data_IF_535552429953
#
_entry.id   IF_535552429953
#
_cell.length_a   1.000
_cell.length_b   1.000
_cell.length_c   1.000
_cell.angle_alpha   90.00
_cell.angle_beta   90.00
_cell.angle_gamma   90.00
#
_symmetry.space_group_name_H-M   'P 1'
#
loop_
_entity.id
_entity.type
_entity.pdbx_description
1 polymer ?
#
# COMPACT_ATOMS: atom_id res chain seq x y z
N UNK A 1 -3.97 -11.40 38.55
CA UNK A 1 -4.60 -10.31 39.32
C UNK A 1 -3.90 -8.87 39.11
N UNK A 2 -3.57 -8.32 39.31
CA UNK A 2 -2.89 -7.24 39.91
C UNK A 2 -2.41 -6.23 38.22
N UNK A 3 -1.58 -7.21 37.62
CA UNK A 3 -0.95 -6.84 36.28
C UNK A 3 -2.20 -6.90 35.34
N UNK A 4 -3.19 -7.93 35.48
CA UNK A 4 -4.11 -7.87 34.23
C UNK A 4 -5.05 -6.67 34.55
N UNK A 5 -5.93 -6.35 36.02
CA UNK A 5 -5.96 -4.91 35.75
C UNK A 5 -5.46 -3.88 35.08
N UNK A 6 -4.21 -3.77 35.19
CA UNK A 6 -3.55 -3.07 34.87
C UNK A 6 -3.18 -2.62 33.12
N UNK A 7 -3.30 -4.26 32.64
CA UNK A 7 -3.35 -4.22 31.15
C UNK A 7 -4.70 -3.74 30.57
N UNK A 8 -5.90 -3.96 31.26
CA UNK A 8 -7.40 -3.83 30.79
C UNK A 8 -7.30 -2.52 30.84
N UNK A 9 -6.72 -1.57 31.77
CA UNK A 9 -6.82 0.16 31.83
C UNK A 9 -5.75 0.79 30.59
N UNK A 10 -4.51 -0.46 30.44
CA UNK A 10 -3.90 0.10 29.29
C UNK A 10 -4.32 0.17 27.77
N UNK A 11 -5.17 -1.20 27.56
CA UNK A 11 -5.79 -1.58 26.24
C UNK A 11 -7.14 -0.29 26.01
N UNK A 12 -7.60 0.56 26.99
CA UNK A 12 -8.33 1.46 27.28
C UNK A 12 -7.75 3.06 26.28
N UNK A 13 -6.59 2.85 27.54
CA UNK A 13 -5.83 4.14 27.14
C UNK A 13 -5.55 4.28 25.75
N UNK A 14 -4.79 2.81 25.04
CA UNK A 14 -4.51 2.84 23.69
C UNK A 14 -5.66 3.05 23.24
N UNK A 15 -6.44 2.55 23.07
CA UNK A 15 -7.83 2.56 22.28
C UNK A 15 -8.66 4.71 22.34
N UNK A 16 -8.16 5.21 23.52
CA UNK A 16 -8.31 6.71 23.08
C UNK A 16 -7.43 7.59 22.48
N UNK A 17 -6.61 6.82 22.22
CA UNK A 17 -5.38 7.81 21.41
C UNK A 17 -5.62 7.17 20.02
N UNK A 18 -5.64 5.92 19.71
CA UNK A 18 -6.00 5.49 18.32
C UNK A 18 -7.20 6.76 17.65
N UNK A 19 -8.08 6.58 18.60
CA UNK A 19 -9.22 6.82 18.61
C UNK A 19 -9.38 9.00 18.51
N UNK A 20 -8.16 9.69 18.63
CA UNK A 20 -7.35 10.96 18.85
C UNK A 20 -6.89 11.41 17.13
N UNK A 21 -6.23 9.73 16.89
CA UNK A 21 -5.40 9.74 15.34
C UNK A 21 -6.38 8.98 14.53
N UNK A 22 -7.60 9.35 14.15
CA UNK A 22 -8.92 8.64 13.53
C UNK A 22 -8.38 7.12 13.28
N UNK A 23 -7.63 6.09 13.87
CA UNK A 23 -7.39 4.53 13.80
C UNK A 23 -8.37 4.22 14.27
N UNK A 24 -9.81 3.74 13.77
CA UNK A 24 -10.69 3.41 14.42
C UNK A 24 -10.49 1.56 14.33
N UNK A 25 -9.64 1.32 13.54
CA UNK A 25 -9.53 0.15 13.66
C UNK A 25 -8.34 -0.70 14.68
N UNK A 26 -7.38 0.14 14.89
CA UNK A 26 -6.56 -0.54 16.21
C UNK A 26 -6.94 -0.05 17.49
N UNK A 27 -8.13 1.11 17.63
CA UNK A 27 -8.90 1.49 18.68
C UNK A 27 -10.10 0.62 19.03
N UNK A 28 -10.84 -0.26 18.06
CA UNK A 28 -11.79 -1.40 17.64
C UNK A 28 -10.75 -2.50 18.87
N UNK A 29 -9.75 -2.90 18.11
CA UNK A 29 -8.76 -4.02 18.93
C UNK A 29 -8.48 -4.17 20.23
N UNK A 30 -7.98 -2.14 20.13
CA UNK A 30 -7.59 -2.32 21.93
C UNK A 30 -8.41 -2.18 22.83
N UNK A 31 -9.97 -2.15 22.48
CA UNK A 31 -11.20 -2.41 23.35
C UNK A 31 -11.45 -4.23 23.47
N UNK A 32 -11.37 -4.27 22.01
CA UNK A 32 -11.55 -6.11 22.30
C UNK A 32 -10.67 -6.40 23.40
N UNK A 33 -9.09 -6.41 23.20
CA UNK A 33 -8.20 -6.88 24.36
C UNK A 33 -8.37 -6.41 25.52
N UNK A 34 -9.18 -4.90 26.09
CA UNK A 34 -10.10 -4.93 27.47
C UNK A 34 -10.96 -5.91 27.53
N UNK A 35 -12.28 -6.46 26.72
CA UNK A 35 -12.93 -7.02 27.60
C UNK A 35 -12.78 -8.44 26.95
N UNK A 36 -11.96 -8.76 26.70
CA UNK A 36 -11.33 -10.12 26.86
C UNK A 36 -10.46 -10.69 28.27
N UNK A 37 -10.12 -9.53 28.91
CA UNK A 37 -9.27 -9.76 30.28
C UNK A 37 -10.69 -9.77 31.21
N UNK A 38 -11.65 -8.78 30.76
CA UNK A 38 -12.99 -8.61 31.84
C UNK A 38 -13.43 -10.07 31.44
N UNK A 39 -13.71 -10.79 30.24
CA UNK A 39 -14.52 -11.98 30.16
C UNK A 39 -13.74 -13.12 30.74
N UNK A 40 -12.56 -13.23 30.80
CA UNK A 40 -11.86 -14.05 31.37
C UNK A 40 -11.76 -13.79 32.84
N UNK A 41 -12.58 -12.64 33.96
CA UNK A 41 -12.73 -12.80 34.99
C UNK A 41 -11.71 -12.19 35.65
N UNK A 42 -10.54 -11.56 34.97
CA UNK A 42 -9.19 -11.02 35.51
C UNK A 42 -9.45 -10.12 35.78
N UNK A 43 -10.42 -8.75 35.63
CA UNK A 43 -10.72 -7.60 35.68
C UNK A 43 -11.41 -7.20 37.03
N UNK A 44 -11.41 -7.06 38.33
CA UNK A 44 -12.34 -7.53 39.43
C UNK A 44 -12.49 -6.17 40.58
N UNK A 45 -13.50 -6.38 41.83
CA UNK A 45 -13.47 -5.19 42.60
C UNK A 45 -13.60 -3.33 41.83
N UNK A 46 -12.99 -2.83 42.62
CA UNK A 46 -12.77 -1.43 41.83
C UNK A 46 -11.94 -1.38 40.62
N UNK A 47 -11.22 -1.97 40.13
CA UNK A 47 -10.75 -2.31 38.76
C UNK A 47 -12.08 -2.54 37.60
N UNK A 48 -12.72 -3.22 38.16
CA UNK A 48 -13.76 -3.58 36.82
C UNK A 48 -14.85 -2.42 36.49
N UNK A 49 -14.92 -1.92 37.79
CA UNK A 49 -15.91 -0.46 37.55
C UNK A 49 -15.22 0.63 36.91
N UNK A 50 -14.11 1.12 37.13
CA UNK A 50 -12.73 1.59 36.55
C UNK A 50 -13.22 1.57 34.54
N UNK A 51 -12.99 0.30 34.24
CA UNK A 51 -12.84 -0.39 32.96
C UNK A 51 -14.11 -0.68 32.51
N UNK A 52 -15.26 -0.58 33.32
CA UNK A 52 -16.69 -0.56 32.72
C UNK A 52 -16.75 1.02 32.24
N UNK A 53 -16.54 2.16 33.27
CA UNK A 53 -16.77 3.11 32.95
C UNK A 53 -15.74 3.69 31.66
N UNK A 54 -14.50 3.27 31.60
CA UNK A 54 -14.13 3.50 30.58
C UNK A 54 -13.83 3.01 28.76
N UNK A 55 -14.74 1.71 29.03
CA UNK A 55 -15.34 1.23 28.40
C UNK A 55 -16.68 1.79 27.56
N UNK A 56 -17.87 2.31 28.66
CA UNK A 56 -18.90 3.55 28.13
C UNK A 56 -18.19 4.36 27.15
N UNK A 57 -17.81 4.85 27.93
CA UNK A 57 -16.99 6.39 27.19
C UNK A 57 -16.35 5.93 25.92
N UNK A 58 -15.70 5.00 25.47
CA UNK A 58 -14.92 4.83 24.07
C UNK A 58 -15.84 4.21 23.45
N UNK A 59 -16.77 3.53 23.70
CA UNK A 59 -18.21 3.05 22.82
C UNK A 59 -18.55 4.21 22.42
N UNK A 60 -19.10 5.25 23.42
CA UNK A 60 -19.86 6.23 23.50
C UNK A 60 -19.38 7.09 21.90
N UNK A 61 -17.92 7.29 22.13
CA UNK A 61 -16.91 8.12 21.18
C UNK A 61 -17.18 7.50 19.62
N UNK A 62 -16.77 5.80 19.82
CA UNK A 62 -17.19 5.59 18.78
C UNK A 62 -18.15 5.00 17.85
N UNK A 63 -19.54 4.84 18.73
CA UNK A 63 -21.01 5.74 17.87
C UNK A 63 -21.05 6.79 16.97
N UNK A 64 -20.21 7.53 17.29
CA UNK A 64 -20.19 9.02 16.37
C UNK A 64 -19.07 8.82 15.57
N UNK A 65 -18.47 7.92 14.98
CA UNK A 65 -17.96 7.65 13.82
C UNK A 65 -18.89 7.26 12.99
N UNK A 66 -19.01 8.19 12.00
CA UNK A 66 -19.84 7.96 10.53
C UNK A 66 -19.95 6.53 10.43
N UNK A 67 -18.83 5.85 9.98
CA UNK A 67 -18.30 4.84 9.17
C UNK A 67 -19.17 3.23 10.22
N UNK A 68 -18.74 3.93 11.77
CA UNK A 68 -19.72 2.64 12.65
C UNK A 68 -20.72 3.41 12.83
N UNK A 69 -21.74 3.87 12.78
CA UNK A 69 -22.72 4.78 12.84
C UNK A 69 -23.52 3.91 11.55
N UNK A 70 -22.93 3.78 10.11
CA UNK A 70 -23.65 3.05 9.01
C UNK A 70 -23.31 1.82 9.13
N UNK A 71 -23.06 0.96 9.86
CA UNK A 71 -22.98 -0.73 10.39
C UNK A 71 -23.51 -0.56 11.43
N UNK A 72 -23.23 -0.04 12.45
CA UNK A 72 -24.16 -0.04 13.76
C UNK A 72 -25.37 0.65 13.60
N UNK A 73 -26.53 1.03 13.44
CA UNK A 73 -27.29 2.31 13.15
C UNK A 73 -27.55 2.73 14.66
N UNK A 74 -27.86 1.18 15.57
CA UNK A 74 -28.22 1.04 17.13
C UNK A 74 -27.01 1.91 18.09
N UNK A 75 -26.11 1.94 17.28
CA UNK A 75 -24.84 1.44 18.35
C UNK A 75 -24.18 0.62 18.77
N UNK A 76 -22.93 0.55 19.31
CA UNK A 76 -22.56 -0.51 19.82
C UNK A 76 -22.67 -0.17 21.59
N UNK A 77 -23.47 -0.84 22.70
CA UNK A 77 -23.71 0.16 23.76
C UNK A 77 -23.00 -1.26 24.97
N UNK A 78 -22.95 -1.01 25.65
CA UNK A 78 -22.02 -1.28 26.79
C UNK A 78 -23.23 -1.73 28.19
N UNK A 79 -23.79 -2.42 27.84
CA UNK A 79 -24.67 -2.98 29.37
C UNK A 79 -23.60 -4.08 30.14
N UNK A 80 -23.87 -3.74 31.51
CA UNK A 80 -23.00 -5.06 32.72
C UNK A 80 -23.85 -6.51 32.43
N UNK A 81 -22.76 -7.56 32.19
CA UNK A 81 -23.69 -8.93 32.01
C UNK A 81 -23.78 -8.61 30.18
N UNK A 82 -23.63 -8.51 29.79
CA UNK A 82 -23.63 -8.50 28.23
C UNK A 82 -22.25 -7.98 27.49
N UNK A 83 -20.74 -8.15 28.46
CA UNK A 83 -19.65 -7.88 27.65
C UNK A 83 -19.31 -8.64 26.51
N UNK A 84 -19.51 -10.18 26.37
CA UNK A 84 -19.87 -10.99 25.43
C UNK A 84 -20.29 -10.32 24.19
N UNK A 85 -21.66 -10.11 24.15
CA UNK A 85 -22.28 -9.24 23.02
C UNK A 85 -21.68 -8.05 22.89
N UNK A 86 -21.20 -6.91 23.36
CA UNK A 86 -20.55 -6.33 23.01
C UNK A 86 -18.96 -6.75 22.45
N UNK A 87 -17.91 -7.59 23.01
CA UNK A 87 -17.11 -8.28 22.83
C UNK A 87 -17.13 -8.90 21.17
N UNK A 88 -18.52 -9.27 20.35
CA UNK A 88 -18.77 -10.16 19.56
C UNK A 88 -18.92 -9.29 18.61
N UNK A 89 -19.73 -8.23 18.55
CA UNK A 89 -20.10 -6.83 17.83
C UNK A 89 -19.11 -5.91 18.05
N UNK A 90 -18.02 -6.09 18.57
CA UNK A 90 -16.65 -5.24 18.46
C UNK A 90 -16.01 -6.23 17.48
N UNK A 91 -15.56 -7.59 17.39
CA UNK A 91 -15.30 -8.65 16.39
C UNK A 91 -15.64 -8.63 15.12
N UNK A 92 -17.13 -8.46 15.25
CA UNK A 92 -17.49 -8.48 13.83
C UNK A 92 -17.17 -6.90 13.09
N UNK A 93 -17.20 -5.87 13.75
CA UNK A 93 -16.94 -4.34 13.41
C UNK A 93 -15.71 -4.62 13.11
N UNK A 94 -14.32 -4.92 13.47
CA UNK A 94 -12.98 -5.05 13.34
C UNK A 94 -12.99 -5.97 12.12
N UNK A 95 -13.26 -7.11 12.15
CA UNK A 95 -12.92 -7.74 10.48
C UNK A 95 -13.61 -6.81 9.68
N UNK A 96 -14.39 -6.70 9.83
CA UNK A 96 -15.35 -5.58 8.44
C UNK A 96 -14.99 -4.15 8.18
N UNK A 97 -14.33 -3.64 9.23
CA UNK A 97 -13.16 -2.86 9.15
C UNK A 97 -11.72 -3.06 8.56
N UNK A 98 -11.16 -4.38 8.53
CA UNK A 98 -9.74 -4.86 8.20
C UNK A 98 -10.06 -5.33 7.00
N UNK A 99 -11.43 -5.74 6.31
CA UNK A 99 -11.81 -6.16 5.12
C UNK A 99 -11.68 -4.92 4.21
N UNK A 100 -12.64 -3.77 4.57
CA UNK A 100 -12.74 -2.28 3.99
C UNK A 100 -11.35 -1.92 3.83
N UNK A 101 -10.46 -1.77 4.71
CA UNK A 101 -8.85 -1.49 4.55
C UNK A 101 -8.12 -2.08 2.92
N UNK A 102 -8.19 -3.40 3.31
CA UNK A 102 -7.62 -4.39 2.49
C UNK A 102 -8.30 -4.37 1.13
N UNK A 103 -9.23 -4.02 0.80
CA UNK A 103 -10.17 -3.48 -0.34
C UNK A 103 -9.81 -2.16 -0.93
N UNK A 104 -10.11 -1.05 -0.20
CA UNK A 104 -9.41 -0.07 -0.44
C UNK A 104 -7.84 -0.31 -0.90
N UNK A 105 -7.04 -0.54 -0.72
CA UNK A 105 -5.29 -0.86 -0.80
C UNK A 105 -5.28 -1.58 -2.38
N UNK A 106 -6.91 -2.74 -2.05
CA UNK A 106 -5.88 -3.30 -3.27
C UNK A 106 -7.05 -2.25 -4.79
N UNK A 107 -7.86 -1.89 -4.47
CA UNK A 107 -8.44 -0.94 -5.42
C UNK A 107 -7.39 0.59 -5.10
N UNK A 108 -6.66 0.54 -4.55
CA UNK A 108 -5.62 2.13 -5.08
C UNK A 108 -4.79 1.37 -5.78
N UNK A 109 -4.17 0.14 -5.43
CA UNK A 109 -3.27 -0.71 -6.44
C UNK A 109 -3.46 -0.91 -8.00
N UNK A 110 -4.54 -0.83 -7.91
CA UNK A 110 -5.42 -1.24 -9.02
C UNK A 110 -5.72 0.23 -9.98
N UNK A 111 -5.82 0.89 -9.22
CA UNK A 111 -6.28 2.20 -9.83
C UNK A 111 -5.10 3.28 -10.67
N UNK A 112 -3.87 2.49 -9.67
CA UNK A 112 -2.74 2.99 -9.37
C UNK A 112 -1.84 2.62 -11.00
N UNK A 113 -2.05 0.91 -10.91
CA UNK A 113 -1.74 0.29 -12.14
C UNK A 113 -2.31 0.69 -13.56
N UNK A 114 -3.22 0.73 -12.81
CA UNK A 114 -4.49 0.99 -14.57
C UNK A 114 -3.93 2.76 -15.08
N UNK A 115 -3.83 3.45 -14.00
CA UNK A 115 -3.08 4.85 -14.58
C UNK A 115 -2.04 4.90 -15.15
N UNK A 116 -0.72 4.03 -14.75
CA UNK A 116 0.42 3.49 -15.03
C UNK A 116 0.20 3.37 -16.71
N UNK A 117 -0.56 2.02 -16.93
CA UNK A 117 -1.09 2.07 -18.08
C UNK A 117 -1.56 3.13 -18.95
N UNK A 118 -2.50 3.80 -19.01
CA UNK A 118 -2.90 4.81 -19.37
C UNK A 118 -2.06 5.45 -19.79
N UNK A 119 -1.20 6.39 -19.00
CA UNK A 119 -0.07 6.81 -18.95
C UNK A 119 1.47 5.93 -20.07
N UNK A 120 1.47 4.80 -20.06
CA UNK A 120 2.48 4.31 -21.41
C UNK A 120 1.47 4.29 -22.21
N UNK A 121 0.49 3.80 -22.65
CA UNK A 121 -0.41 3.95 -24.06
C UNK A 121 -0.36 4.81 -24.52
N UNK A 122 -0.63 6.30 -23.65
CA UNK A 122 -0.22 7.67 -24.32
C UNK A 122 0.79 8.19 -24.87
N UNK A 123 1.78 7.61 -23.89
CA UNK A 123 3.51 7.90 -24.39
C UNK A 123 3.82 7.10 -25.87
N UNK A 124 3.12 5.92 -25.70
CA UNK A 124 3.67 4.88 -26.97
C UNK A 124 3.00 5.93 -28.18
N UNK A 125 1.82 6.13 -28.25
CA UNK A 125 0.84 7.03 -28.95
C UNK A 125 1.81 8.24 -29.74
N UNK A 126 2.15 8.67 -28.85
CA UNK A 126 2.80 10.15 -29.02
C UNK A 126 3.77 10.11 -29.69
N UNK A 127 4.70 8.99 -29.12
CA UNK A 127 5.97 8.46 -29.46
C UNK A 127 5.75 7.82 -31.45
N UNK A 128 4.78 7.01 -31.77
CA UNK A 128 4.56 6.86 -32.70
C UNK A 128 4.04 7.67 -34.07
N UNK A 129 3.65 8.56 -33.02
CA UNK A 129 3.09 10.02 -33.84
C UNK A 129 4.52 10.98 -34.20
N UNK A 130 5.45 10.82 -33.43
CA UNK A 130 6.67 11.84 -33.43
C UNK A 130 7.07 12.94 -32.41
N UNK A 131 5.96 12.52 -31.82
CA UNK A 131 5.32 13.94 -30.39
C UNK A 131 6.62 13.52 -29.13
N UNK A 132 7.97 13.80 -29.61
CA UNK A 132 8.65 13.24 -28.41
C UNK A 132 8.61 13.78 -27.38
N UNK A 133 8.56 15.59 -27.43
CA UNK A 133 8.02 16.06 -26.02
C UNK A 133 6.78 15.18 -25.47
N UNK A 134 5.22 15.14 -25.85
CA UNK A 134 4.71 14.66 -25.04
C UNK A 134 4.72 12.98 -25.05
N UNK A 135 5.52 12.53 -25.65
CA UNK A 135 5.51 10.89 -25.04
C UNK A 135 6.72 11.07 -23.88
N UNK A 136 7.88 11.63 -23.92
CA UNK A 136 8.58 12.14 -22.45
C UNK A 136 8.03 12.28 -21.38
N UNK A 137 7.06 13.31 -21.48
CA UNK A 137 5.77 13.23 -20.23
C UNK A 137 5.65 12.15 -19.89
N UNK A 138 4.90 12.12 -20.99
CA UNK A 138 3.82 10.58 -20.50
C UNK A 138 4.41 9.61 -20.10
N UNK A 139 5.68 9.33 -20.54
CA UNK A 139 6.47 8.17 -19.48
C UNK A 139 7.12 8.21 -18.54
N UNK A 140 7.43 9.84 -18.03
CA UNK A 140 7.68 10.34 -17.11
C UNK A 140 6.67 10.65 -16.02
N UNK A 141 5.42 10.65 -15.98
CA UNK A 141 4.00 10.39 -15.28
C UNK A 141 4.45 9.07 -14.97
N UNK A 142 4.06 7.68 -16.21
CA UNK A 142 4.11 6.07 -15.93
C UNK A 142 4.98 6.19 -14.72
N UNK A 143 6.37 6.65 -15.12
CA UNK A 143 7.71 6.55 -14.30
C UNK A 143 7.32 6.83 -12.37
N UNK A 144 6.54 7.93 -12.43
CA UNK A 144 6.03 8.72 -11.04
C UNK A 144 5.24 7.65 -10.42
N UNK A 145 4.47 6.64 -10.93
CA UNK A 145 3.66 5.65 -10.52
C UNK A 145 4.03 4.11 -10.19
N UNK A 146 5.27 3.62 -10.57
CA UNK A 146 6.11 2.94 -10.42
C UNK A 146 6.24 2.15 -9.21
N UNK A 147 5.73 1.24 -9.06
CA UNK A 147 6.40 0.08 -7.73
C UNK A 147 7.12 -0.74 -8.01
N UNK A 148 6.57 -1.17 -8.91
CA UNK A 148 7.23 -3.08 -9.10
C UNK A 148 7.44 -3.77 -10.34
N UNK A 149 6.03 -2.19 -11.56
CA UNK A 149 6.83 -2.89 -12.88
C UNK A 149 7.74 -2.88 -13.53
N UNK A 150 8.75 -3.20 -13.63
CA UNK A 150 9.47 -3.54 -13.51
C UNK A 150 10.33 -3.64 -15.17
N UNK A 151 9.18 -4.21 -16.06
CA UNK A 151 9.39 -4.18 -17.47
C UNK A 151 9.10 -2.90 -18.45
N UNK A 152 8.31 -2.42 -17.86
CA UNK A 152 7.98 -0.96 -18.03
C UNK A 152 8.96 -0.39 -18.86
N UNK A 153 10.11 -0.05 -18.22
CA UNK A 153 11.51 0.65 -18.30
C UNK A 153 12.13 0.03 -19.84
N UNK A 154 12.10 -1.39 -19.87
CA UNK A 154 12.65 -2.10 -21.04
C UNK A 154 11.14 -1.83 -22.16
N UNK A 155 9.92 -2.07 -22.14
CA UNK A 155 9.09 -1.68 -22.67
C UNK A 155 9.26 -0.12 -23.46
N UNK A 156 9.29 0.37 -22.57
CA UNK A 156 9.61 2.29 -23.25
C UNK A 156 11.23 2.09 -23.97
N UNK A 157 11.76 1.32 -23.51
CA UNK A 157 13.09 1.14 -24.56
C UNK A 157 12.88 0.74 -25.73
N UNK A 158 12.40 -0.40 -25.86
CA UNK A 158 12.17 -0.94 -26.92
C UNK A 158 11.02 -0.07 -27.90
N UNK A 159 9.98 0.28 -27.62
CA UNK A 159 9.18 1.39 -28.56
C UNK A 159 10.11 2.69 -28.94
N UNK A 160 11.05 3.20 -27.68
CA UNK A 160 11.79 3.91 -28.73
C UNK A 160 12.97 3.49 -29.61
N UNK A 161 13.14 2.82 -29.63
CA UNK A 161 14.00 1.94 -30.85
C UNK A 161 13.36 1.95 -31.92
N UNK A 162 12.12 1.43 -31.90
CA UNK A 162 10.75 1.13 -33.04
C UNK A 162 10.32 2.18 -33.73
N UNK A 163 10.93 3.16 -32.94
CA UNK A 163 10.36 4.64 -33.64
C UNK A 163 11.88 5.24 -33.57
N UNK A 164 12.91 4.68 -34.15
CA UNK A 164 14.23 5.40 -34.17
C UNK A 164 14.89 6.69 -33.23
N UNK A 165 14.43 6.24 -32.28
CA UNK A 165 14.73 7.28 -31.11
C UNK A 165 15.54 6.82 -29.84
N UNK A 166 17.07 6.27 -30.19
CA UNK A 166 17.84 5.32 -29.91
C UNK A 166 18.32 6.10 -28.26
N UNK A 167 18.75 7.50 -28.61
CA UNK A 167 19.31 8.57 -27.39
C UNK A 167 17.76 8.51 -26.24
N UNK A 168 16.78 8.48 -26.72
CA UNK A 168 15.77 8.62 -25.90
C UNK A 168 15.32 7.02 -25.03
N UNK A 169 15.83 6.26 -25.91
CA UNK A 169 15.57 4.57 -25.51
C UNK A 169 17.04 4.17 -24.07
N UNK A 170 18.10 5.18 -24.19
CA UNK A 170 19.24 4.98 -23.58
C UNK A 170 18.94 5.46 -22.00
N UNK A 171 17.86 6.16 -21.85
CA UNK A 171 17.79 7.37 -20.90
C UNK A 171 16.36 6.11 -19.93
N UNK A 172 15.80 5.27 -20.43
CA UNK A 172 14.80 4.11 -19.85
C UNK A 172 15.36 2.74 -19.77
N UNK A 173 16.28 2.68 -20.85
CA UNK A 173 17.04 1.47 -20.59
C UNK A 173 17.88 1.18 -19.33
N UNK A 174 18.46 2.52 -19.36
CA UNK A 174 19.67 2.08 -18.15
C UNK A 174 18.90 2.01 -16.78
N UNK A 175 17.65 2.62 -16.78
CA UNK A 175 17.31 1.98 -15.24
C UNK A 175 16.56 0.20 -15.05
N UNK A 176 16.06 -0.03 -16.56
CA UNK A 176 15.55 -1.26 -16.79
C UNK A 176 16.95 -2.40 -16.73
N UNK A 177 17.80 -2.19 -16.68
CA UNK A 177 19.29 -3.02 -16.52
C UNK A 177 19.42 -2.84 -15.31
N UNK A 178 18.93 -2.43 -14.00
CA UNK A 178 18.74 -1.79 -12.89
C UNK A 178 18.02 -2.57 -11.78
N UNK A 179 16.54 -2.86 -12.49
CA UNK A 179 15.38 -3.23 -12.05
C UNK A 179 14.80 -4.84 -12.75
N UNK A 180 14.80 -5.19 -13.99
CA UNK A 180 14.56 -5.72 -14.64
C UNK A 180 14.81 -7.17 -14.11
N UNK A 181 14.47 -8.39 -14.16
CA UNK A 181 14.91 -9.37 -13.62
C UNK A 181 15.05 -10.15 -14.76
N UNK A 182 14.70 -9.84 -15.85
CA UNK A 182 15.76 -10.28 -17.16
C UNK A 182 16.51 -8.88 -17.32
N UNK A 183 17.81 -9.12 -16.41
CA UNK A 183 18.84 -7.93 -16.86
C UNK A 183 19.59 -8.23 -18.17
N UNK A 184 19.75 -9.76 -18.29
CA UNK A 184 20.79 -9.90 -19.53
C UNK A 184 19.71 -9.35 -21.10
N UNK A 185 18.63 -9.18 -20.84
CA UNK A 185 17.49 -8.82 -21.89
C UNK A 185 17.80 -7.23 -22.28
N UNK A 186 17.88 -6.88 -20.79
CA UNK A 186 17.54 -5.22 -21.06
C UNK A 186 19.44 -4.48 -21.42
N UNK A 187 19.96 -5.39 -20.67
CA UNK A 187 21.69 -5.11 -21.18
C UNK A 187 21.71 -4.77 -22.74
N UNK A 188 21.16 -6.41 -23.52
CA UNK A 188 20.92 -6.24 -24.45
C UNK A 188 20.48 -5.18 -25.40
N UNK A 189 19.42 -4.86 -25.32
CA UNK A 189 18.29 -3.62 -25.60
C UNK A 189 19.27 -2.59 -25.38
N UNK A 190 19.68 -2.13 -24.29
CA UNK A 190 20.52 -1.23 -23.91
C UNK A 190 21.71 -0.97 -24.97
N UNK A 191 22.52 -2.26 -25.55
CA UNK A 191 23.36 -2.19 -26.41
C UNK A 191 22.96 -2.17 -27.80
N UNK A 192 21.77 -2.16 -27.88
CA UNK A 192 21.12 -1.86 -29.18
C UNK A 192 20.97 -0.71 -29.93
N UNK A 193 20.69 -0.02 -28.19
CA UNK A 193 20.13 1.82 -28.30
C UNK A 193 21.54 2.56 -28.13
N UNK A 194 22.61 1.95 -27.60
CA UNK A 194 24.35 2.77 -27.66
C UNK A 194 24.44 2.58 -28.76
N UNK A 195 24.51 1.62 -29.73
CA UNK A 195 24.78 1.71 -31.18
C UNK A 195 23.84 2.71 -32.43
N UNK A 196 22.82 2.58 -31.43
CA UNK A 196 22.24 3.77 -32.65
C UNK A 196 22.31 5.11 -32.27
N UNK A 197 23.03 5.23 -30.77
CA UNK A 197 23.13 6.93 -30.88
C UNK A 197 24.64 7.05 -31.52
N UNK A 198 25.09 6.17 -32.07
CA UNK A 198 26.79 6.05 -32.58
C UNK A 198 28.00 5.78 -31.32
N UNK A 199 27.52 5.71 -30.32
CA UNK A 199 28.52 5.76 -29.02
C UNK A 199 29.20 4.49 -29.07
N UNK A 200 29.96 4.25 -29.34
CA UNK A 200 31.30 3.25 -30.37
C UNK A 200 31.95 2.42 -28.69
N UNK A 201 32.15 3.56 -28.09
CA UNK A 201 32.80 3.06 -26.64
C UNK A 201 32.01 2.74 -25.74
N UNK A 202 30.98 3.14 -25.65
CA UNK A 202 30.04 2.74 -24.73
C UNK A 202 29.37 1.07 -25.03
N UNK A 203 28.98 1.28 -26.34
CA UNK A 203 28.92 0.00 -26.92
C UNK A 203 29.64 -1.42 -27.34
N UNK A 204 31.05 -0.73 -26.92
CA UNK A 204 32.17 -1.96 -26.90
C UNK A 204 32.43 -2.34 -25.53
N UNK A 205 31.85 -1.48 -24.41
CA UNK A 205 31.79 -1.61 -23.34
C UNK A 205 30.82 -2.90 -22.29
N UNK A 206 29.47 -2.31 -22.92
CA UNK A 206 28.35 -3.28 -22.89
C UNK A 206 28.34 -5.15 -23.77
N UNK A 207 29.11 -4.67 -24.83
CA UNK A 207 29.24 -5.79 -25.25
C UNK A 207 30.28 -6.90 -24.22
N UNK A 208 31.35 -6.45 -23.97
CA UNK A 208 32.34 -6.62 -23.04
C UNK A 208 31.69 -7.58 -21.38
N UNK A 209 30.64 -7.03 -21.32
CA UNK A 209 30.09 -7.19 -20.21
C UNK A 209 28.76 -8.75 -20.23
N UNK A 210 28.39 -8.29 -21.65
CA UNK A 210 27.36 -9.64 -21.94
C UNK A 210 28.04 -10.61 -22.19
N UNK A 211 29.74 -10.68 -22.79
CA UNK A 211 29.92 -11.90 -23.14
C UNK A 211 30.81 -12.43 -21.82
N UNK A 212 31.45 -12.14 -20.51
CA UNK A 212 31.68 -12.25 -19.35
C UNK A 212 30.70 -13.25 -18.94
N UNK A 213 29.53 -12.52 -19.02
CA UNK A 213 28.42 -13.61 -18.46
C UNK A 213 28.01 -14.35 -18.71
N UNK A 214 29.29 -15.25 -19.68
CA UNK A 214 28.66 -16.21 -20.24
C UNK A 214 30.01 -17.27 -20.14
N UNK A 215 30.89 -16.57 -18.88
CA UNK A 215 31.88 -17.72 -18.55
C UNK A 215 31.67 -18.02 -17.38
#
# INVERSE_FOLDING_TARGET
MKDDSKAAKEHIARAKAYFQRHDVLRATASVIASLRLVLAGKVTGVDRITVDSALKEVLHNMNRVTEIKKRFPRGIMYAKGHEKLVHDSLVKLFLELKKAEESESYKQQLNRKMTLDKALNRGRRYLSGGKLQDATEAFEEAKALYVDEHSMFRMIGEWCLACKQPKLAVKYLKKAVSVDPDTRKAKRILLDAVVGTGDKVGAAKLKAQLQGDYS
#
